data_IF_388006677258
#
_entry.id   IF_388006677258
#
_cell.length_a   1.000
_cell.length_b   1.000
_cell.length_c   1.000
_cell.angle_alpha   90.00
_cell.angle_beta   90.00
_cell.angle_gamma   90.00
#
_symmetry.space_group_name_H-M   'P 1'
#
loop_
_entity.id
_entity.type
_entity.pdbx_description
1 polymer ?
#
# COMPACT_ATOMS: atom_id res chain seq x y z
N UNK A 1 -18.15 -11.37 -21.64
CA UNK A 1 -17.57 -10.66 -20.49
C UNK A 1 -18.35 -9.29 -19.77
N UNK A 2 -18.47 -9.28 -18.55
CA UNK A 2 -19.04 -7.86 -18.15
C UNK A 2 -18.25 -6.76 -18.20
N UNK A 3 -19.07 -5.86 -17.92
CA UNK A 3 -18.29 -4.63 -17.57
C UNK A 3 -17.40 -4.78 -16.51
N UNK A 4 -18.03 -5.08 -15.19
CA UNK A 4 -17.19 -4.94 -14.24
C UNK A 4 -15.85 -5.82 -14.31
N UNK A 5 -15.84 -7.15 -15.02
CA UNK A 5 -15.05 -7.47 -15.38
C UNK A 5 -14.01 -6.73 -16.18
N UNK A 6 -14.37 -6.25 -16.98
CA UNK A 6 -12.88 -5.17 -18.14
C UNK A 6 -12.62 -3.86 -16.65
N UNK A 7 -13.82 -3.21 -15.89
CA UNK A 7 -13.26 -2.55 -14.80
C UNK A 7 -12.20 -2.66 -14.04
N UNK A 8 -12.31 -3.95 -13.66
CA UNK A 8 -11.42 -4.71 -12.30
C UNK A 8 -10.10 -4.90 -13.37
N UNK A 9 -10.03 -5.44 -14.29
CA UNK A 9 -8.59 -5.82 -14.46
C UNK A 9 -8.39 -4.68 -15.01
N UNK A 10 -8.97 -3.30 -15.83
CA UNK A 10 -8.25 -2.20 -16.14
C UNK A 10 -7.37 -1.58 -14.34
N UNK A 11 -8.04 -1.47 -13.44
CA UNK A 11 -7.64 -1.25 -11.85
C UNK A 11 -6.65 -1.72 -11.25
N UNK A 12 -6.47 -3.26 -11.78
CA UNK A 12 -5.41 -4.28 -11.30
C UNK A 12 -4.01 -3.60 -11.91
N UNK A 13 -4.28 -2.77 -13.34
CA UNK A 13 -2.91 -3.03 -13.94
C UNK A 13 -2.81 -1.24 -13.94
N UNK A 14 -3.82 -0.59 -13.27
CA UNK A 14 -3.35 0.72 -13.03
C UNK A 14 -3.04 1.09 -11.68
N UNK A 15 -1.51 2.37 -11.75
CA UNK A 15 -0.93 2.21 -10.35
C UNK A 15 -0.97 3.29 -9.72
N UNK A 16 -1.92 4.41 -10.28
CA UNK A 16 -2.46 5.69 -9.46
C UNK A 16 -3.56 4.57 -8.87
N UNK A 17 -4.50 3.66 -9.19
CA UNK A 17 -5.56 3.19 -8.93
C UNK A 17 -4.95 2.47 -7.32
N UNK A 18 -3.99 1.34 -7.90
CA UNK A 18 -3.39 0.72 -6.76
C UNK A 18 -2.63 1.75 -5.67
N UNK A 19 -2.52 2.80 -5.82
CA UNK A 19 -1.79 3.84 -4.90
C UNK A 19 -3.14 4.07 -4.02
N UNK A 20 -3.87 5.06 -4.91
CA UNK A 20 -5.70 5.00 -3.90
C UNK A 20 -5.40 4.33 -3.18
N UNK A 21 -5.90 2.91 -3.68
CA UNK A 21 -6.54 1.75 -2.90
C UNK A 21 -5.44 1.62 -1.43
N UNK A 22 -4.01 1.63 -1.93
CA UNK A 22 -2.81 1.74 -0.67
C UNK A 22 -2.88 2.68 0.48
N UNK A 23 -3.49 4.01 0.14
CA UNK A 23 -3.45 5.09 0.81
C UNK A 23 -4.76 5.34 1.82
N UNK A 24 -5.75 4.38 1.64
CA UNK A 24 -6.78 3.72 2.00
C UNK A 24 -6.85 3.15 2.81
N UNK A 25 -6.00 1.91 2.48
CA UNK A 25 -5.92 0.66 3.25
C UNK A 25 -4.96 0.71 4.86
N UNK A 26 -3.50 1.78 4.17
CA UNK A 26 -2.66 2.47 5.11
C UNK A 26 -3.44 3.20 6.41
N UNK A 27 -4.29 4.10 6.10
CA UNK A 27 -5.44 4.82 7.16
C UNK A 27 -6.25 3.69 8.15
N UNK A 28 -6.57 2.56 7.03
CA UNK A 28 -7.69 2.07 7.95
C UNK A 28 -7.01 1.09 8.50
N UNK A 29 -5.84 0.33 8.35
CA UNK A 29 -5.64 -0.66 9.10
C UNK A 29 -3.84 -0.56 9.84
N UNK A 30 -3.62 0.65 9.51
CA UNK A 30 -2.62 1.08 10.49
C UNK A 30 -2.67 2.76 10.85
N UNK A 31 -3.96 2.88 12.10
CA UNK A 31 -4.20 4.03 12.19
C UNK A 31 -3.03 4.84 12.83
N UNK A 32 -2.71 4.26 14.29
CA UNK A 32 -1.52 4.87 14.72
C UNK A 32 -0.44 5.03 13.69
N UNK A 33 -0.01 4.06 12.50
CA UNK A 33 1.36 4.69 11.59
C UNK A 33 1.31 5.70 10.98
N UNK A 34 -0.58 5.66 10.51
CA UNK A 34 -0.60 6.73 9.56
C UNK A 34 -0.73 8.01 9.55
N UNK A 35 -0.96 8.42 11.26
CA UNK A 35 -0.50 9.61 11.53
C UNK A 35 0.76 10.40 11.31
N UNK A 36 1.69 9.05 11.48
CA UNK A 36 3.25 9.75 11.32
C UNK A 36 3.78 9.05 10.20
N UNK A 37 2.90 8.55 9.60
CA UNK A 37 3.52 8.33 7.95
C UNK A 37 2.55 8.17 6.69
N UNK A 38 2.70 8.51 5.60
CA UNK A 38 1.79 7.98 4.54
C UNK A 38 2.34 7.48 3.67
N UNK A 39 1.46 6.86 2.70
CA UNK A 39 1.90 6.56 1.42
C UNK A 39 2.09 7.35 0.01
N UNK A 40 2.84 7.46 -0.25
CA UNK A 40 3.59 8.48 -1.27
C UNK A 40 3.17 8.40 -2.66
N UNK A 41 3.55 7.23 -2.98
CA UNK A 41 3.59 6.67 -4.82
C UNK A 41 3.44 4.46 -4.91
N UNK A 42 3.51 4.18 -5.56
CA UNK A 42 3.56 2.83 -6.09
C UNK A 42 3.86 2.43 -7.04
N UNK A 43 4.86 2.12 -7.39
CA UNK A 43 5.44 1.77 -8.84
C UNK A 43 6.39 0.66 -8.82
N UNK A 44 6.41 0.05 -9.32
CA UNK A 44 7.01 -1.77 -9.81
C UNK A 44 6.52 -2.63 -8.83
N UNK A 45 5.60 -2.95 -8.15
CA UNK A 45 5.07 -3.39 -6.96
C UNK A 45 6.03 -3.09 -5.48
N UNK A 46 6.69 -1.92 -5.27
CA UNK A 46 7.15 -1.17 -4.27
C UNK A 46 6.49 0.07 -3.83
N UNK A 47 5.84 -0.35 -2.47
CA UNK A 47 4.90 0.69 -1.92
C UNK A 47 6.22 1.95 -1.51
N UNK A 48 5.87 3.13 -1.59
CA UNK A 48 7.03 4.31 -1.20
C UNK A 48 6.22 5.36 0.15
N UNK A 49 6.89 5.00 1.13
CA UNK A 49 6.00 5.68 2.32
C UNK A 49 6.69 6.68 2.61
N UNK A 50 6.55 7.71 2.76
CA UNK A 50 7.02 8.91 4.08
C UNK A 50 7.40 8.63 5.51
N UNK A 51 8.16 8.68 6.18
CA UNK A 51 7.89 8.25 8.08
C UNK A 51 8.16 9.99 8.08
N UNK A 52 7.87 10.30 9.17
CA UNK A 52 8.09 11.77 9.63
C UNK A 52 8.77 11.67 11.02
N UNK A 53 9.22 11.12 11.32
CA UNK A 53 10.09 10.19 12.34
C UNK A 53 11.47 9.26 12.15
N UNK A 54 12.23 9.13 13.07
CA UNK A 54 13.20 8.06 12.78
C UNK A 54 12.23 6.60 13.54
N UNK A 55 11.67 6.96 14.90
CA UNK A 55 10.76 5.67 15.04
C UNK A 55 9.83 5.13 14.27
N UNK A 56 9.22 5.92 13.72
CA UNK A 56 7.99 5.26 12.97
C UNK A 56 8.82 4.83 11.61
N UNK A 57 10.20 4.96 10.72
CA UNK A 57 10.96 4.63 9.77
C UNK A 57 11.45 3.18 10.28
N UNK A 58 11.90 2.96 11.44
CA UNK A 58 12.56 1.97 11.71
C UNK A 58 11.40 0.96 11.91
N UNK A 59 10.17 1.29 12.59
CA UNK A 59 8.78 0.23 12.66
C UNK A 59 8.86 -0.09 11.37
N UNK A 60 8.05 0.75 10.50
CA UNK A 60 8.28 0.63 8.92
C UNK A 60 9.66 -0.37 8.48
N UNK A 61 10.37 -0.23 8.38
CA UNK A 61 11.45 -0.80 7.95
C UNK A 61 11.53 -2.81 8.68
N UNK A 62 11.23 -2.59 9.97
CA UNK A 62 11.64 -3.91 10.81
C UNK A 62 10.04 -4.81 10.83
N UNK A 63 9.19 -4.32 10.62
CA UNK A 63 8.13 -5.00 10.12
C UNK A 63 7.16 -5.07 8.75
N UNK A 64 8.58 -4.62 7.68
CA UNK A 64 8.06 -4.70 6.72
C UNK A 64 7.13 -6.06 5.75
N UNK A 65 7.18 -6.87 5.89
CA UNK A 65 6.96 -8.23 5.31
C UNK A 65 5.79 -8.37 6.55
N UNK A 66 5.38 -8.56 7.29
CA UNK A 66 3.72 -7.95 8.44
C UNK A 66 3.10 -7.05 7.92
N UNK A 67 3.46 -5.74 7.46
CA UNK A 67 3.06 -4.77 6.73
C UNK A 67 2.28 -5.12 5.47
N UNK A 68 3.01 -5.67 4.72
CA UNK A 68 3.06 -6.17 3.32
C UNK A 68 2.07 -7.51 2.97
N UNK A 69 1.73 -8.13 4.93
CA UNK A 69 0.62 -8.92 4.01
C UNK A 69 -0.55 -9.09 4.99
N UNK A 70 -0.29 -8.08 6.05
CA UNK A 70 -1.98 -7.46 6.31
C UNK A 70 -2.70 -6.70 5.03
N UNK A 71 -1.49 -5.31 4.54
CA UNK A 71 -2.16 -5.43 3.31
C UNK A 71 -2.87 -6.54 2.63
N UNK A 72 -1.61 -7.27 2.09
CA UNK A 72 -2.84 -8.13 1.17
C UNK A 72 -3.94 -8.74 1.11
N UNK A 73 -4.02 -9.68 2.56
CA UNK A 73 -4.80 -10.12 3.56
C UNK A 73 -6.07 -9.26 3.09
N UNK A 74 -6.27 -7.99 3.24
CA UNK A 74 -7.62 -6.99 3.01
C UNK A 74 -7.70 -6.14 2.17
N UNK A 75 -7.07 -6.19 0.96
CA UNK A 75 -7.28 -5.94 -0.73
C UNK A 75 -8.75 -6.96 -1.14
N UNK A 76 -9.51 -6.07 -1.43
CA UNK A 76 -10.54 -6.49 -2.42
C UNK A 76 -10.24 -7.25 -3.72
N UNK A 77 -9.13 -6.07 -4.17
CA UNK A 77 -8.68 -6.11 -5.65
C UNK A 77 -7.33 -6.57 -5.13
N UNK A 78 -6.73 -7.96 -5.62
CA UNK A 78 -5.67 -8.77 -5.53
C UNK A 78 -4.54 -7.93 -6.66
N UNK A 79 -3.53 -7.46 -5.95
CA UNK A 79 -1.94 -6.82 -6.85
C UNK A 79 -1.36 -7.34 -6.10
N UNK A 80 0.27 -7.49 -6.54
CA UNK A 80 1.58 -7.73 -5.45
C UNK A 80 2.40 -6.70 -5.51
N UNK A 81 2.53 -6.79 -4.10
CA UNK A 81 3.03 -5.88 -3.41
C UNK A 81 4.75 -6.53 -3.18
N UNK A 82 5.97 -6.44 -3.33
CA UNK A 82 7.38 -7.01 -3.22
C UNK A 82 7.86 -6.26 -1.71
N UNK A 83 8.01 -5.11 -1.83
CA UNK A 83 8.60 -4.43 -0.67
C UNK A 83 7.90 -2.85 -0.18
N UNK A 84 8.08 -2.26 0.85
CA UNK A 84 7.87 -0.92 1.01
C UNK A 84 9.66 -0.39 0.80
N UNK A 85 9.43 0.62 0.40
CA UNK A 85 10.65 1.41 0.49
C UNK A 85 10.37 3.15 1.17
N UNK A 86 11.34 3.57 2.33
CA UNK A 86 11.02 4.64 3.08
C UNK A 86 11.61 5.96 2.75
N UNK A 87 11.20 6.76 2.01
CA UNK A 87 11.73 8.19 1.51
C UNK A 87 12.27 8.96 2.67
#
# INVERSE_FOLDING_TARGET
MSIGEIATFKISNDDRIKLMILKEKWEELFLELSQNSSVVDFKEKIIYVKGYNSVVKHYIFTNKMKIIEQILENLEIKFEIEDIKIK
#
